data_IF_963657934281
#
_entry.id   IF_963657934281
#
_cell.length_a   1.000
_cell.length_b   1.000
_cell.length_c   1.000
_cell.angle_alpha   90.00
_cell.angle_beta   90.00
_cell.angle_gamma   90.00
#
_symmetry.space_group_name_H-M   'P 1'
#
loop_
_entity.id
_entity.type
_entity.pdbx_description
1 polymer ?
#
# COMPACT_ATOMS: atom_id res chain seq x y z
N UNK A 1 16.03 18.78 -8.88
CA UNK A 1 14.36 18.59 -9.07
C UNK A 1 13.44 19.74 -10.51
N UNK A 2 14.49 20.25 -11.13
CA UNK A 2 14.04 21.19 -11.65
C UNK A 2 12.62 20.79 -12.99
N UNK A 3 12.41 19.95 -13.14
CA UNK A 3 11.50 19.49 -14.53
C UNK A 3 10.32 18.70 -13.67
N UNK A 4 10.30 18.56 -12.46
CA UNK A 4 9.31 18.19 -11.65
C UNK A 4 8.29 19.40 -10.98
N UNK A 5 7.45 19.79 -11.99
CA UNK A 5 6.71 20.91 -12.04
C UNK A 5 5.38 21.01 -11.19
N UNK A 6 4.80 19.68 -11.05
CA UNK A 6 3.33 19.50 -10.65
C UNK A 6 3.59 18.81 -9.44
N UNK A 7 4.61 17.66 -9.08
CA UNK A 7 4.78 17.05 -8.05
C UNK A 7 5.83 17.91 -7.09
N UNK A 8 6.64 18.66 -7.19
CA UNK A 8 7.62 19.70 -6.50
C UNK A 8 6.65 20.31 -5.67
N UNK A 9 6.61 20.30 -4.27
CA UNK A 9 6.47 21.43 -3.69
C UNK A 9 6.62 22.77 -4.06
N UNK A 10 5.72 23.64 -3.86
CA UNK A 10 5.60 25.10 -4.66
C UNK A 10 6.00 26.27 -3.03
N UNK A 11 6.12 25.44 -2.22
CA UNK A 11 6.15 26.12 -0.85
C UNK A 11 6.28 25.24 0.55
N UNK A 12 6.94 25.69 1.23
CA UNK A 12 7.12 24.51 2.92
C UNK A 12 6.03 23.78 2.84
N UNK A 13 4.48 24.22 3.16
CA UNK A 13 3.38 23.95 3.39
C UNK A 13 2.72 23.43 2.47
N UNK A 14 2.79 23.55 1.38
CA UNK A 14 2.04 22.57 0.26
C UNK A 14 2.08 21.10 0.12
N UNK A 15 1.21 20.58 1.21
CA UNK A 15 0.52 19.18 1.15
C UNK A 15 -0.74 18.62 0.43
N UNK A 16 -0.33 17.57 -0.13
CA UNK A 16 -1.60 16.83 -0.34
C UNK A 16 -2.23 16.09 -0.03
N UNK A 17 -3.61 15.97 0.13
CA UNK A 17 -4.60 14.83 0.85
C UNK A 17 -5.08 14.15 -0.37
N UNK A 18 -4.86 12.69 -0.24
CA UNK A 18 -5.48 11.84 -1.12
C UNK A 18 -6.56 10.98 -0.66
N UNK A 19 -7.98 11.32 -0.89
CA UNK A 19 -8.38 10.60 -0.31
C UNK A 19 -9.04 8.98 -0.98
N UNK A 20 -8.72 8.01 -0.04
CA UNK A 20 -9.27 6.53 -0.38
C UNK A 20 -10.79 6.42 -0.16
N UNK A 21 -11.13 7.05 1.02
CA UNK A 21 -13.06 6.73 0.95
C UNK A 21 -13.37 8.27 1.77
N UNK A 22 -14.32 8.30 2.62
CA UNK A 22 -14.75 9.30 2.91
C UNK A 22 -14.63 9.65 4.58
N UNK A 23 -13.38 8.59 5.23
CA UNK A 23 -13.08 8.44 6.18
C UNK A 23 -11.43 7.80 6.52
N UNK A 24 -10.97 7.83 5.23
CA UNK A 24 -9.10 7.69 5.06
C UNK A 24 -8.95 8.23 4.12
N UNK A 25 -7.88 9.19 4.68
CA UNK A 25 -7.30 9.55 3.80
C UNK A 25 -5.58 9.62 4.05
N UNK A 26 -4.68 10.00 2.85
CA UNK A 26 -2.95 9.91 3.34
C UNK A 26 -3.01 11.77 2.90
N UNK A 27 -1.85 12.07 3.89
CA UNK A 27 -0.94 12.99 3.71
C UNK A 27 -1.71 14.43 5.13
N UNK A 28 -3.03 13.91 6.17
CA UNK A 28 -2.98 14.53 6.92
C UNK A 28 -2.19 14.57 8.09
N UNK A 29 -3.11 14.39 9.36
CA UNK A 29 -2.44 14.12 10.69
C UNK A 29 -2.44 12.50 11.11
N UNK A 30 -3.00 11.64 10.14
CA UNK A 30 -3.71 10.46 10.26
C UNK A 30 -2.24 9.74 9.68
N UNK A 31 -2.13 8.71 10.35
CA UNK A 31 -1.24 7.81 10.05
C UNK A 31 -2.16 6.48 9.14
N UNK A 32 -2.07 6.51 7.99
CA UNK A 32 -3.09 5.30 7.04
C UNK A 32 -2.08 3.91 7.45
N UNK A 33 -2.92 2.57 7.54
CA UNK A 33 -2.22 1.37 7.70
C UNK A 33 -2.94 0.69 6.96
N UNK A 34 -2.52 -0.16 6.00
CA UNK A 34 -2.86 -0.89 4.82
C UNK A 34 -2.10 -2.02 5.04
N UNK A 35 -3.53 -3.16 5.52
CA UNK A 35 -3.03 -4.43 6.07
C UNK A 35 -3.31 -5.59 4.89
N UNK A 36 -2.81 -6.86 4.93
CA UNK A 36 -3.64 -7.67 4.02
C UNK A 36 -2.36 -8.51 3.40
N UNK A 37 -2.69 -9.87 2.75
CA UNK A 37 -1.84 -10.69 2.35
C UNK A 37 -0.89 -10.18 0.38
N UNK A 38 0.10 -10.79 0.26
CA UNK A 38 0.84 -10.56 -0.90
C UNK A 38 -0.38 -10.85 -1.93
N UNK A 39 -0.98 -11.58 -2.20
CA UNK A 39 -1.96 -12.15 -2.93
C UNK A 39 -3.10 -12.57 -2.60
N UNK A 40 -4.12 -12.56 -3.27
CA UNK A 40 -5.39 -12.93 -3.13
C UNK A 40 -5.57 -14.65 -3.43
N UNK A 41 -5.73 -15.24 -3.02
CA UNK A 41 -5.69 -17.04 -2.80
C UNK A 41 -6.83 -17.91 -2.48
N UNK A 42 -7.50 -17.23 -2.09
CA UNK A 42 -8.86 -17.69 -2.04
C UNK A 42 -10.22 -16.32 -1.26
N UNK A 43 -11.00 -16.89 -0.95
CA UNK A 43 -12.62 -16.36 -0.51
C UNK A 43 -12.21 -16.25 1.05
N UNK A 44 -12.01 -17.79 1.70
CA UNK A 44 -12.02 -17.93 2.92
C UNK A 44 -10.66 -16.90 3.13
N UNK A 45 -9.43 -17.36 2.71
CA UNK A 45 -8.69 -16.22 3.21
C UNK A 45 -8.83 -14.71 3.49
N UNK A 46 -9.47 -14.43 2.20
CA UNK A 46 -9.76 -12.70 2.59
C UNK A 46 -10.78 -12.24 3.53
N UNK A 47 -11.73 -13.38 3.66
CA UNK A 47 -12.32 -12.86 4.81
C UNK A 47 -11.95 -13.22 5.99
N UNK A 48 -10.64 -13.91 6.45
CA UNK A 48 -10.24 -14.52 7.65
C UNK A 48 -9.39 -13.50 7.79
N UNK A 49 -9.10 -12.49 6.70
CA UNK A 49 -8.40 -11.08 6.93
C UNK A 49 -8.75 -9.78 7.31
N UNK A 50 -10.30 -9.52 6.56
CA UNK A 50 -10.81 -8.65 6.44
C UNK A 50 -11.74 -8.95 8.17
N UNK A 51 -12.00 -10.15 8.29
CA UNK A 51 -12.82 -10.07 9.37
C UNK A 51 -11.74 -9.24 10.61
N UNK A 52 -10.57 -10.06 10.47
CA UNK A 52 -9.42 -9.62 12.28
C UNK A 52 -9.40 -8.21 11.90
N UNK A 53 -8.60 -7.78 10.54
CA UNK A 53 -8.13 -6.36 10.06
C UNK A 53 -8.87 -5.59 10.62
N UNK A 54 -10.38 -5.56 10.26
CA UNK A 54 -11.10 -4.62 10.28
C UNK A 54 -11.99 -4.17 11.58
N UNK A 55 -11.62 -5.22 12.79
CA UNK A 55 -11.84 -4.80 13.70
C UNK A 55 -10.46 -4.57 14.88
N UNK A 56 -9.56 -4.04 14.12
CA UNK A 56 -8.25 -3.72 14.35
C UNK A 56 -7.61 -2.20 14.07
N UNK A 57 -7.22 -1.04 14.49
CA UNK A 57 -6.78 0.16 13.49
C UNK A 57 -6.23 -0.30 12.08
N UNK A 58 -6.26 -0.66 11.23
CA UNK A 58 -5.91 -1.41 10.08
C UNK A 58 -7.51 -0.52 9.01
N UNK A 59 -7.08 0.82 8.34
CA UNK A 59 -7.60 1.83 7.69
C UNK A 59 -8.01 1.33 6.19
N UNK A 60 -7.07 -0.01 5.51
CA UNK A 60 -7.34 -0.28 4.24
C UNK A 60 -6.81 -1.50 3.96
N UNK A 61 -7.63 -2.21 3.12
CA UNK A 61 -6.73 -4.10 2.58
C UNK A 61 -6.06 -4.03 1.46
N UNK A 62 -4.84 -5.01 1.60
CA UNK A 62 -4.56 -4.74 -0.10
C UNK A 62 -4.90 -6.93 0.09
N UNK A 63 -4.37 -6.73 -1.59
CA UNK A 63 -4.36 -7.97 -1.55
C UNK A 63 -3.67 -8.18 -3.44
N UNK A 64 -2.88 -8.50 -3.94
CA UNK A 64 -2.73 -8.85 -5.24
C UNK A 64 -3.53 -9.92 -5.84
N UNK A 65 -3.90 -9.48 -6.61
CA UNK A 65 -4.94 -10.01 -7.75
C UNK A 65 -4.42 -10.74 -9.22
N UNK A 66 -3.23 -9.54 -9.20
CA UNK A 66 -2.41 -10.30 -10.64
C UNK A 66 -0.78 -10.03 -10.13
N UNK A 67 0.02 -11.38 -10.31
CA UNK A 67 1.44 -11.08 -10.10
C UNK A 67 2.86 -10.95 -10.94
N UNK A 68 3.39 -9.99 -11.13
CA UNK A 68 4.36 -9.79 -11.56
C UNK A 68 5.79 -11.20 -11.09
N UNK A 69 5.92 -12.07 -11.80
CA UNK A 69 6.84 -12.97 -11.51
C UNK A 69 7.79 -13.63 -12.38
N UNK A 70 9.12 -13.08 -11.54
CA UNK A 70 10.44 -13.82 -12.47
C UNK A 70 10.14 -15.01 -13.43
N UNK A 71 9.32 -16.06 -12.76
CA UNK A 71 9.13 -17.51 -13.17
C UNK A 71 7.85 -17.30 -13.81
N UNK A 72 7.35 -18.48 -15.33
CA UNK A 72 6.30 -17.94 -15.76
C UNK A 72 5.36 -19.25 -15.30
N UNK A 73 6.19 -20.24 -14.45
CA UNK A 73 5.53 -21.52 -13.63
C UNK A 73 4.89 -21.35 -12.08
N UNK A 74 4.83 -19.94 -12.00
CA UNK A 74 4.46 -19.43 -10.17
C UNK A 74 3.89 -19.22 -10.23
N UNK A 75 2.91 -18.88 -9.37
CA UNK A 75 0.98 -18.51 -9.48
C UNK A 75 1.17 -16.69 -9.79
N UNK A 76 0.39 -16.97 -10.84
CA UNK A 76 0.65 -15.13 -11.32
C UNK A 76 -0.63 -14.59 -10.80
N UNK A 77 -1.60 -14.98 -10.05
CA UNK A 77 -2.71 -14.59 -9.13
C UNK A 77 -3.71 -14.97 -9.78
N UNK A 78 -5.04 -14.63 -9.31
CA UNK A 78 -6.31 -15.56 -9.58
C UNK A 78 -6.94 -14.47 -10.77
N UNK A 79 -6.32 -12.80 -11.16
CA UNK A 79 -6.92 -12.27 -12.06
C UNK A 79 -8.43 -11.89 -11.53
N UNK A 80 -9.60 -12.03 -12.40
CA UNK A 80 -10.67 -11.51 -12.70
C UNK A 80 -11.50 -12.10 -10.91
N UNK A 81 -11.17 -13.35 -10.69
CA UNK A 81 -12.15 -13.71 -9.85
C UNK A 81 -11.64 -13.27 -8.69
N UNK A 82 -10.12 -13.15 -8.12
CA UNK A 82 -9.40 -12.31 -7.34
C UNK A 82 -10.19 -10.67 -6.80
N UNK A 83 -10.75 -10.21 -8.08
CA UNK A 83 -11.11 -8.73 -8.01
C UNK A 83 -13.04 -9.53 -7.81
N UNK A 84 -13.46 -9.92 -7.79
CA UNK A 84 -15.06 -10.32 -7.17
C UNK A 84 -14.49 -10.46 -5.51
N UNK A 85 -13.45 -11.03 -4.87
CA UNK A 85 -13.19 -11.50 -3.58
C UNK A 85 -12.93 -10.17 -2.97
N UNK A 86 -12.33 -9.33 -3.56
CA UNK A 86 -11.77 -8.32 -3.49
C UNK A 86 -13.08 -7.06 -2.71
N UNK A 87 -13.74 -7.32 -4.24
CA UNK A 87 -15.06 -6.44 -4.43
C UNK A 87 -15.98 -6.58 -3.17
N UNK A 88 -15.73 -8.42 -2.81
CA UNK A 88 -17.22 -8.97 -1.70
C UNK A 88 -16.31 -8.41 -0.35
N UNK A 89 -15.42 -8.88 0.11
CA UNK A 89 -14.57 -7.97 1.21
C UNK A 89 -14.76 -6.72 1.94
N UNK A 90 -14.80 -5.58 0.66
CA UNK A 90 -14.54 -4.48 0.42
C UNK A 90 -16.21 -3.89 0.54
N UNK A 91 -17.49 -4.76 0.24
CA UNK A 91 -18.74 -4.04 0.35
C UNK A 91 -19.03 -4.51 2.13
N UNK A 92 -18.35 -5.96 2.01
CA UNK A 92 -19.29 -6.53 3.13
C UNK A 92 -18.59 -5.80 5.06
N UNK A 93 -16.82 -5.44 4.75
CA UNK A 93 -16.52 -4.71 6.03
C UNK A 93 -16.40 -3.40 5.81
N UNK A 94 -17.26 -2.84 4.88
CA UNK A 94 -16.82 -1.49 4.49
C UNK A 94 -15.38 -1.02 4.72
N UNK A 95 -14.75 -1.54 3.98
CA UNK A 95 -13.18 -1.25 4.37
C UNK A 95 -12.48 -1.06 2.79
N UNK A 96 -11.92 -0.05 2.34
CA UNK A 96 -11.04 0.42 1.08
C UNK A 96 -10.15 -0.80 0.69
N UNK A 97 -9.85 -1.14 -0.56
CA UNK A 97 -9.44 -2.16 -0.81
C UNK A 97 -8.21 -1.92 -1.91
N UNK A 98 -7.06 -2.33 -1.87
CA UNK A 98 -5.85 -1.65 -3.17
C UNK A 98 -5.32 -3.06 -3.55
N UNK A 99 -5.12 -2.92 -4.94
CA UNK A 99 -4.71 -3.84 -5.66
C UNK A 99 -3.40 -3.30 -6.90
N UNK A 100 -2.75 -4.53 -7.12
CA UNK A 100 -1.57 -4.12 -8.31
C UNK A 100 -2.34 -3.96 -9.63
N UNK A 101 -1.77 -3.29 -10.63
CA UNK A 101 -2.28 -3.38 -12.09
C UNK A 101 -0.98 -3.34 -12.52
N UNK A 102 -0.98 -4.07 -13.49
CA UNK A 102 0.30 -4.68 -14.63
C UNK A 102 0.63 -4.15 -15.70
N UNK A 103 -0.70 -3.98 -16.51
CA UNK A 103 -0.79 -3.22 -18.17
C UNK A 103 -2.12 -2.63 -18.44
N UNK A 104 -2.26 -1.50 -19.20
CA UNK A 104 -2.83 -0.58 -19.72
C UNK A 104 -4.48 -1.31 -19.83
N UNK A 105 -4.49 -2.50 -20.12
CA UNK A 105 -5.77 -3.84 -20.58
C UNK A 105 -6.17 -3.71 -18.97
N UNK A 106 -5.56 -3.88 -18.01
CA UNK A 106 -6.08 -4.26 -16.76
C UNK A 106 -7.30 -3.20 -16.09
N UNK A 107 -6.72 -1.92 -16.84
CA UNK A 107 -6.87 -0.73 -15.71
C UNK A 107 -8.39 -0.37 -15.37
N UNK A 108 -9.36 -0.19 -16.64
CA UNK A 108 -10.38 -0.52 -16.35
C UNK A 108 -10.86 -1.38 -15.30
N UNK A 109 -11.18 -2.77 -15.61
CA UNK A 109 -11.33 -3.70 -14.97
C UNK A 109 -10.85 -3.50 -13.63
N UNK A 110 -9.75 -3.14 -13.07
CA UNK A 110 -9.75 -3.17 -11.79
C UNK A 110 -9.92 -2.27 -10.70
N UNK A 111 -9.56 -0.88 -11.75
CA UNK A 111 -10.20 -0.06 -11.04
C UNK A 111 -11.93 0.45 -10.55
N UNK A 112 -12.98 -0.48 -11.64
CA UNK A 112 -14.44 -1.16 -11.48
C UNK A 112 -14.56 -1.57 -10.22
N UNK A 113 -13.29 -2.30 -9.37
CA UNK A 113 -13.56 -3.03 -7.92
C UNK A 113 -12.96 -2.89 -6.88
N UNK A 114 -11.85 -1.78 -7.12
CA UNK A 114 -10.98 -1.47 -5.84
C UNK A 114 -11.00 0.04 -5.96
N UNK A 115 -10.32 0.52 -4.60
CA UNK A 115 -10.43 2.05 -4.58
C UNK A 115 -8.94 2.60 -4.59
N UNK A 116 -8.06 1.74 -4.73
CA UNK A 116 -6.68 2.42 -4.85
C UNK A 116 -5.88 1.22 -6.10
N UNK A 117 -5.33 2.09 -6.49
CA UNK A 117 -4.64 1.47 -7.92
C UNK A 117 -3.20 1.11 -7.62
N UNK A 118 -2.37 0.30 -7.52
CA UNK A 118 -1.19 0.00 -7.03
C UNK A 118 0.06 -0.14 -8.50
N UNK A 119 0.93 0.44 -8.59
CA UNK A 119 2.16 0.25 -9.39
C UNK A 119 2.85 -0.01 -8.89
N UNK A 120 3.09 -1.60 -9.18
CA UNK A 120 4.64 -2.15 -8.56
C UNK A 120 5.85 -1.20 -8.71
N UNK A 121 7.09 -1.86 -8.42
CA UNK A 121 8.68 -1.06 -8.17
C UNK A 121 8.68 -1.70 -10.16
N UNK A 122 8.18 -2.87 -10.79
CA UNK A 122 8.85 -3.27 -11.74
C UNK A 122 8.07 -2.62 -12.88
N UNK A 123 7.33 -1.39 -12.69
CA UNK A 123 6.58 -0.76 -13.66
C UNK A 123 6.51 0.43 -13.11
N UNK A 124 7.48 0.74 -12.50
CA UNK A 124 7.52 2.55 -11.82
C UNK A 124 8.23 3.06 -13.45
N UNK A 125 8.70 2.66 -14.16
CA UNK A 125 9.51 3.04 -15.14
C UNK A 125 8.34 2.79 -16.86
N UNK A 126 7.15 2.32 -16.38
CA UNK A 126 6.22 1.96 -17.33
C UNK A 126 5.50 3.42 -17.91
N UNK A 127 6.11 4.17 -18.46
CA UNK A 127 5.61 5.43 -18.37
C UNK A 127 3.85 5.32 -19.36
N UNK A 128 4.07 4.60 -19.81
CA UNK A 128 2.36 4.57 -20.68
C UNK A 128 1.35 3.95 -19.94
N UNK A 129 1.91 2.86 -18.99
CA UNK A 129 1.22 2.64 -17.85
C UNK A 129 0.65 3.42 -16.92
N UNK A 130 1.96 5.16 -16.72
CA UNK A 130 1.18 5.52 -15.30
C UNK A 130 1.06 6.92 -16.48
N UNK A 131 0.66 7.10 -17.50
CA UNK A 131 -0.05 7.99 -18.49
C UNK A 131 -1.32 7.63 -18.69
N UNK A 132 -2.03 6.60 -18.73
CA UNK A 132 -2.97 5.79 -18.38
C UNK A 132 -3.47 5.81 -17.44
N UNK A 133 -3.10 5.48 -16.15
CA UNK A 133 -3.06 5.69 -14.89
C UNK A 133 -3.78 7.00 -14.08
N UNK A 134 -2.70 8.17 -15.22
CA UNK A 134 -2.99 9.70 -15.27
C UNK A 134 -4.86 9.84 -15.36
N UNK A 135 -5.19 9.10 -16.02
CA UNK A 135 -6.49 9.43 -16.56
C UNK A 135 -8.13 7.78 -15.80
N UNK A 136 -7.12 7.11 -14.97
CA UNK A 136 -8.05 6.24 -14.79
C UNK A 136 -9.17 6.76 -13.61
N UNK A 137 -8.91 8.03 -12.63
CA UNK A 137 -10.14 8.56 -11.64
C UNK A 137 -10.11 7.50 -10.38
N UNK A 138 -8.97 7.17 -10.18
CA UNK A 138 -8.72 6.54 -9.00
C UNK A 138 -7.10 6.79 -8.43
N UNK A 139 -7.46 6.74 -6.81
CA UNK A 139 -5.83 7.37 -6.22
C UNK A 139 -4.64 6.44 -6.75
N UNK A 140 -3.74 6.75 -6.82
CA UNK A 140 -2.72 5.74 -7.48
C UNK A 140 -1.67 5.38 -6.40
N UNK A 141 -1.31 4.15 -6.11
CA UNK A 141 -0.04 4.16 -5.14
C UNK A 141 1.42 3.40 -5.89
N UNK A 142 1.91 4.41 -5.76
CA UNK A 142 3.19 4.61 -6.78
C UNK A 142 4.49 3.42 -5.98
N UNK A 143 4.77 2.56 -6.03
CA UNK A 143 6.08 2.03 -5.34
C UNK A 143 7.48 2.81 -6.23
N UNK A 144 8.42 2.89 -5.21
CA UNK A 144 9.51 3.46 -6.19
C UNK A 144 10.29 1.64 -6.79
N UNK A 145 11.12 2.53 -7.68
CA UNK A 145 11.89 0.92 -8.68
C UNK A 145 12.93 0.66 -7.38
N UNK A 146 13.16 -0.37 -8.24
CA UNK A 146 14.55 -1.40 -7.20
C UNK A 146 15.93 -0.94 -7.36
N UNK A 147 16.29 0.50 -8.35
CA UNK A 147 17.15 0.97 -8.65
C UNK A 147 16.96 2.28 -8.93
N UNK A 148 15.86 2.89 -8.35
CA UNK A 148 15.60 3.98 -8.60
C UNK A 148 16.15 5.19 -8.05
N UNK A 149 16.60 6.05 -8.36
CA UNK A 149 16.96 7.46 -7.61
C UNK A 149 15.41 8.24 -7.52
N UNK A 150 15.54 8.78 -6.34
CA UNK A 150 14.61 10.08 -5.75
C UNK A 150 13.98 10.89 -7.32
N UNK A 151 15.05 11.50 -7.44
CA UNK A 151 14.54 12.60 -8.85
C UNK A 151 13.40 11.21 -10.07
N UNK A 152 13.73 10.43 -10.42
CA UNK A 152 13.24 9.05 -11.32
C UNK A 152 12.13 8.75 -10.56
N UNK A 153 11.99 8.22 -9.81
CA UNK A 153 10.97 8.59 -8.49
C UNK A 153 9.88 9.65 -8.61
N UNK A 154 9.55 10.54 -7.80
CA UNK A 154 9.43 11.77 -8.29
C UNK A 154 8.75 12.13 -9.60
N UNK A 155 9.91 11.90 -10.72
CA UNK A 155 9.11 12.00 -11.92
C UNK A 155 8.54 11.43 -12.58
N UNK A 156 8.48 9.63 -12.32
CA UNK A 156 7.88 8.33 -12.35
C UNK A 156 5.98 9.26 -11.77
N UNK A 157 5.94 9.82 -10.61
CA UNK A 157 4.58 10.91 -10.35
C UNK A 157 4.66 11.27 -10.93
N UNK A 158 5.20 12.40 -11.41
CA UNK A 158 4.75 13.51 -12.63
C UNK A 158 4.42 13.17 -14.28
N UNK A 159 4.43 12.33 -13.98
CA UNK A 159 3.71 11.57 -15.43
C UNK A 159 2.36 11.32 -14.99
N UNK A 160 1.80 10.67 -14.12
CA UNK A 160 0.67 10.27 -13.60
C UNK A 160 -0.01 11.93 -13.54
N UNK A 161 0.47 12.37 -12.44
CA UNK A 161 -0.27 14.33 -12.09
C UNK A 161 -0.09 15.43 -13.49
N UNK A 162 0.66 15.09 -14.45
CA UNK A 162 0.63 15.83 -15.88
C UNK A 162 -0.23 14.98 -16.67
N UNK A 163 -1.28 13.76 -16.51
CA UNK A 163 -1.99 13.16 -17.59
C UNK A 163 -3.33 12.87 -16.59
N UNK A 164 -3.56 14.14 -15.22
CA UNK A 164 -4.83 14.65 -14.82
C UNK A 164 -4.89 14.26 -13.63
N UNK A 165 -4.25 13.14 -12.68
CA UNK A 165 -4.63 12.44 -11.84
C UNK A 165 -3.41 13.04 -10.39
N UNK A 166 -4.62 14.06 -10.24
CA UNK A 166 -3.69 14.55 -8.46
C UNK A 166 -3.64 13.75 -7.32
N UNK A 167 -4.37 12.57 -7.50
CA UNK A 167 -4.17 11.54 -6.02
C UNK A 167 -3.19 10.01 -6.35
N UNK A 168 -2.22 11.11 -6.37
CA UNK A 168 -0.69 9.89 -6.00
C UNK A 168 -0.05 10.19 -4.76
N UNK A 169 0.15 8.82 -4.08
CA UNK A 169 0.54 8.56 -3.07
C UNK A 169 2.17 7.80 -3.64
N UNK A 170 3.34 8.18 -2.88
CA UNK A 170 4.62 7.70 -3.21
C UNK A 170 4.92 6.64 -1.56
N UNK A 171 4.93 5.28 -2.47
CA UNK A 171 5.72 4.33 -1.78
C UNK A 171 7.24 3.90 -1.70
N UNK A 172 7.98 4.40 -0.47
CA UNK A 172 9.29 3.89 -0.19
C UNK A 172 8.96 1.76 0.07
N UNK A 173 9.85 1.53 -0.60
CA UNK A 173 9.84 0.04 -0.12
C UNK A 173 11.37 -0.63 -0.45
N UNK A 174 12.26 0.08 -0.15
CA UNK A 174 13.21 -0.55 -0.43
C UNK A 174 13.95 -0.30 -1.70
N UNK A 175 15.54 -0.44 -1.84
CA UNK A 175 16.37 -0.42 -3.27
C UNK A 175 17.84 -1.78 -3.08
N UNK A 176 17.56 -2.08 -3.83
CA UNK A 176 19.15 -3.23 -4.11
C UNK A 176 19.95 -2.29 -3.17
N UNK A 177 21.07 -3.15 -2.60
CA UNK A 177 22.31 -2.74 -1.99
C UNK A 177 23.07 -4.26 -2.61
N UNK A 178 24.68 -3.98 -2.06
CA UNK A 178 25.49 -5.09 -2.45
C UNK A 178 25.38 -5.82 -1.16
N UNK A 179 24.88 -5.77 -0.10
CA UNK A 179 24.08 -6.43 1.17
C UNK A 179 22.89 -7.54 0.72
N UNK A 180 23.26 -8.69 0.72
CA UNK A 180 22.33 -9.30 0.85
C UNK A 180 21.30 -10.35 2.17
N UNK A 181 21.43 -9.76 3.35
CA UNK A 181 21.07 -9.96 4.25
C UNK A 181 19.33 -9.86 4.66
N UNK A 182 19.40 -8.56 4.36
CA UNK A 182 17.77 -8.07 4.01
C UNK A 182 17.62 -8.48 2.45
N UNK A 183 16.62 -7.91 2.36
CA UNK A 183 16.37 -8.36 0.67
C UNK A 183 16.06 -6.76 -0.12
N UNK A 184 15.93 -5.80 0.39
CA UNK A 184 16.55 -4.31 0.42
C UNK A 184 17.00 -3.81 1.33
N UNK A 185 17.88 -2.84 0.92
CA UNK A 185 17.47 -1.81 2.34
C UNK A 185 16.59 -0.68 1.89
N UNK A 186 15.90 -0.28 3.10
CA UNK A 186 14.87 0.29 3.36
C UNK A 186 15.25 1.56 3.56
N UNK A 187 15.33 2.41 2.33
CA UNK A 187 15.73 3.83 2.28
C UNK A 187 15.10 5.51 2.95
N UNK A 188 15.54 5.31 4.77
CA UNK A 188 14.37 6.43 5.21
C UNK A 188 15.07 8.05 5.25
N UNK A 189 16.32 7.74 4.60
CA UNK A 189 16.63 8.91 4.38
C UNK A 189 15.78 9.34 3.17
N UNK A 190 15.34 8.67 1.98
CA UNK A 190 14.77 9.27 0.67
C UNK A 190 13.29 9.28 1.54
N UNK A 191 12.65 9.00 2.67
CA UNK A 191 11.69 8.83 3.01
C UNK A 191 11.42 10.55 3.79
N UNK A 192 12.99 10.57 3.88
CA UNK A 192 12.63 12.00 4.39
C UNK A 192 12.86 13.02 3.74
N UNK A 193 13.78 12.99 2.58
CA UNK A 193 14.14 13.73 1.67
C UNK A 193 12.46 14.18 0.70
N UNK A 194 11.93 13.37 0.35
CA UNK A 194 11.13 13.03 -0.30
C UNK A 194 10.02 13.97 0.56
N UNK A 195 9.44 13.78 1.74
CA UNK A 195 8.58 15.03 2.48
C UNK A 195 9.33 15.90 2.65
N UNK A 196 10.41 16.79 2.23
CA UNK A 196 10.99 17.70 1.69
C UNK A 196 10.55 18.30 0.62
N UNK A 197 10.64 17.89 -0.67
CA UNK A 197 10.75 17.72 -1.78
C UNK A 197 9.57 17.79 -2.92
N UNK A 198 8.51 17.05 -2.06
CA UNK A 198 7.39 16.96 -2.47
C UNK A 198 6.09 17.12 -1.82
N UNK A 199 4.79 17.31 -2.66
CA UNK A 199 3.62 17.54 -1.67
C UNK A 199 2.86 16.19 -1.53
N UNK A 200 3.28 15.37 -2.45
CA UNK A 200 2.40 13.95 -2.25
C UNK A 200 2.77 13.67 -1.23
N UNK A 201 1.69 12.41 -0.59
CA UNK A 201 1.78 11.92 0.82
C UNK A 201 2.84 10.32 0.61
N UNK A 202 3.89 10.21 1.62
CA UNK A 202 4.44 9.36 1.09
C UNK A 202 4.50 7.99 2.36
N UNK A 203 3.94 6.97 1.68
CA UNK A 203 3.96 5.86 2.69
C UNK A 203 5.34 4.58 2.48
N UNK A 204 5.46 3.99 3.58
CA UNK A 204 6.68 2.92 3.38
C UNK A 204 5.58 1.72 3.44
N UNK A 205 6.72 0.21 3.11
CA UNK A 205 6.57 -0.72 2.43
C UNK A 205 7.85 -1.46 3.37
N UNK A 206 7.58 -1.88 4.88
CA UNK A 206 8.59 -2.54 4.98
C UNK A 206 8.53 -4.03 5.37
N UNK A 207 7.65 -4.43 4.63
CA UNK A 207 7.64 -6.30 4.42
C UNK A 207 8.51 -6.70 3.34
N UNK A 208 8.56 -5.66 1.70
CA UNK A 208 8.87 -5.98 0.40
C UNK A 208 10.25 -5.26 1.27
N UNK A 209 10.68 -4.17 1.41
CA UNK A 209 11.76 -4.00 1.98
C UNK A 209 12.91 -4.74 2.51
N UNK A 210 12.70 -5.73 4.02
CA UNK A 210 13.59 -6.30 4.58
C UNK A 210 13.35 -7.49 3.77
N UNK A 211 11.80 -8.21 3.57
CA UNK A 211 11.86 -9.45 3.37
C UNK A 211 12.47 -10.55 4.42
N UNK A 212 12.30 -10.31 5.87
CA UNK A 212 11.90 -11.49 6.71
C UNK A 212 10.81 -10.49 8.12
N UNK A 213 10.18 -11.19 8.47
CA UNK A 213 8.40 -10.88 9.04
C UNK A 213 9.58 -10.36 10.63
N UNK A 214 10.23 -10.83 11.13
CA UNK A 214 11.31 -10.24 12.54
C UNK A 214 11.40 -8.88 12.65
N UNK A 215 12.33 -8.45 10.92
CA UNK A 215 12.61 -7.20 10.59
C UNK A 215 11.47 -6.08 10.74
N UNK A 216 10.52 -7.27 10.26
CA UNK A 216 8.59 -6.12 9.98
C UNK A 216 8.65 -4.77 10.90
N UNK A 217 8.30 -5.53 12.31
CA UNK A 217 8.20 -4.09 13.22
C UNK A 217 9.14 -3.21 13.90
N UNK A 218 10.03 -3.50 14.30
CA UNK A 218 11.00 -2.58 14.18
C UNK A 218 11.49 -1.61 12.88
N UNK A 219 11.79 -2.01 11.72
CA UNK A 219 11.23 -0.74 10.68
C UNK A 219 10.28 -0.66 10.14
N UNK A 220 9.07 -0.91 10.53
CA UNK A 220 8.16 -0.35 10.17
C UNK A 220 7.80 1.11 11.06
N UNK A 221 8.15 0.77 12.63
CA UNK A 221 8.80 2.03 13.83
C UNK A 221 9.18 3.09 13.04
N UNK A 222 10.58 2.79 12.76
CA UNK A 222 11.37 3.86 12.12
C UNK A 222 10.96 4.57 10.99
N UNK A 223 10.37 4.12 10.07
CA UNK A 223 9.46 4.75 9.02
C UNK A 223 8.18 5.85 9.70
N UNK A 224 7.58 5.10 10.46
CA UNK A 224 6.71 6.52 11.25
C UNK A 224 7.56 7.14 12.17
N UNK A 225 8.42 7.06 12.49
CA UNK A 225 9.26 7.81 13.34
C UNK A 225 9.90 9.03 12.07
N UNK A 226 9.95 8.32 11.27
CA UNK A 226 11.63 9.54 10.06
C UNK A 226 10.07 10.34 9.31
N UNK A 227 8.46 10.24 9.78
CA UNK A 227 7.51 10.74 9.16
C UNK A 227 6.94 10.17 8.04
N UNK A 228 6.80 9.09 7.81
CA UNK A 228 5.83 8.20 6.68
C UNK A 228 4.81 8.68 6.94
N UNK A 229 3.68 8.72 5.80
CA UNK A 229 2.19 9.09 6.03
C UNK A 229 1.06 8.04 6.29
N UNK A 230 1.73 6.90 6.15
CA UNK A 230 1.48 5.14 6.08
C UNK A 230 2.40 4.31 6.00
N UNK A 231 1.48 2.86 6.17
CA UNK A 231 2.45 2.21 6.05
C UNK A 231 1.93 1.12 4.97
N UNK A 232 1.89 -0.09 4.27
CA UNK A 232 1.98 -1.09 3.76
C UNK A 232 2.41 -2.34 4.29
N UNK A 233 1.46 -3.28 4.59
CA UNK A 233 2.19 -4.16 5.65
C UNK A 233 1.56 -6.02 5.10
N UNK A 234 2.18 -6.50 4.48
CA UNK A 234 1.87 -8.16 4.68
C UNK A 234 1.54 -8.92 5.59
N UNK A 235 0.72 -9.56 5.88
CA UNK A 235 0.06 -10.19 7.19
C UNK A 235 -0.40 -11.28 6.01
N UNK A 236 -0.72 -12.66 6.54
CA UNK A 236 -1.42 -13.84 5.66
C UNK A 236 -1.98 -14.59 7.40
N UNK A 237 -3.28 -15.34 7.47
CA UNK A 237 -4.08 -16.36 8.21
C UNK A 237 -2.98 -17.25 8.56
N UNK A 238 -2.06 -17.51 7.56
CA UNK A 238 -1.44 -18.54 7.82
C UNK A 238 0.09 -18.29 7.42
N UNK A 239 1.11 -17.66 7.92
CA UNK A 239 2.22 -16.85 6.74
C UNK A 239 3.13 -18.03 5.98
N UNK A 240 3.07 -19.43 6.72
CA UNK A 240 4.20 -20.20 6.42
C UNK A 240 3.37 -21.33 5.15
N UNK A 241 1.73 -21.28 5.43
CA UNK A 241 1.29 -21.43 3.47
C UNK A 241 0.93 -20.62 2.81
N UNK A 242 1.49 -19.52 2.98
CA UNK A 242 1.53 -18.30 1.89
C UNK A 242 2.05 -18.51 0.53
N UNK A 243 1.54 -18.76 -0.53
CA UNK A 243 2.01 -19.15 -1.67
C UNK A 243 3.17 -18.00 -2.28
N UNK A 244 2.83 -17.10 -2.07
CA UNK A 244 3.68 -15.61 -2.20
C UNK A 244 4.42 -14.96 -0.87
N UNK A 245 5.68 -14.75 -0.61
CA UNK A 245 6.47 -13.88 -0.30
C UNK A 245 5.69 -14.52 1.43
N UNK A 246 5.96 -15.67 1.65
CA UNK A 246 5.60 -16.63 3.55
C UNK A 246 6.46 -15.78 4.23
N UNK A 247 8.10 -15.84 3.51
CA UNK A 247 9.13 -15.19 4.70
C UNK A 247 8.67 -13.89 5.54
N UNK A 248 7.92 -13.41 5.08
CA UNK A 248 7.77 -11.82 5.42
C UNK A 248 6.23 -11.18 5.72
N UNK A 249 5.53 -12.30 5.53
CA UNK A 249 4.24 -11.94 6.03
C UNK A 249 4.10 -12.25 7.33
N UNK A 250 3.59 -11.21 8.06
CA UNK A 250 3.46 -11.35 9.73
C UNK A 250 2.00 -12.29 9.81
N UNK A 251 1.83 -12.97 10.60
CA UNK A 251 0.54 -13.81 11.03
C UNK A 251 -0.39 -12.43 11.64
N UNK A 252 -1.95 -12.49 11.42
CA UNK A 252 -2.52 -11.98 11.54
C UNK A 252 -2.64 -10.79 13.06
N UNK A 253 -2.41 -11.69 14.11
CA UNK A 253 -2.30 -11.49 15.33
C UNK A 253 -0.87 -10.20 15.40
N UNK A 254 0.49 -10.77 14.81
CA UNK A 254 1.43 -10.04 14.82
C UNK A 254 1.13 -8.51 14.20
N UNK A 255 0.43 -8.56 13.42
CA UNK A 255 -0.29 -6.93 12.52
C UNK A 255 -1.18 -6.34 13.68
N UNK A 256 -1.67 -6.91 14.03
CA UNK A 256 -2.82 -6.57 15.07
C UNK A 256 -1.64 -5.77 16.22
N UNK A 257 -0.85 -6.36 16.69
CA UNK A 257 -0.22 -6.10 17.70
C UNK A 257 1.17 -5.19 17.60
N UNK A 258 1.27 -5.22 16.17
CA UNK A 258 2.32 -4.20 15.71
C UNK A 258 1.62 -2.97 15.37
N UNK A 259 0.56 -2.49 15.19
CA UNK A 259 -0.42 -1.54 14.78
C UNK A 259 -0.47 -0.70 16.00
N UNK A 260 -0.87 -1.65 17.16
CA UNK A 260 -0.95 -0.95 18.31
C UNK A 260 0.43 -0.54 19.27
N UNK A 261 1.55 -0.98 18.66
CA UNK A 261 2.67 -0.69 19.40
C UNK A 261 3.32 0.98 18.14
N UNK A 262 2.69 0.61 17.34
CA UNK A 262 2.94 2.30 16.54
C UNK A 262 2.06 3.35 17.44
N UNK A 263 1.17 3.45 17.62
CA UNK A 263 0.18 4.63 18.19
C UNK A 263 1.51 5.47 18.68
N UNK A 264 2.34 5.08 20.35
CA UNK A 264 3.05 6.44 20.92
C UNK A 264 4.34 6.55 20.26
N UNK A 265 4.68 5.92 18.78
CA UNK A 265 5.56 6.55 17.85
C UNK A 265 4.80 7.35 16.87
N UNK A 266 3.85 7.13 16.46
CA UNK A 266 2.81 8.13 15.84
C UNK A 266 2.59 9.12 16.78
N UNK A 267 2.34 9.18 17.57
CA UNK A 267 2.34 10.65 18.78
C UNK A 267 3.47 11.03 19.15
N UNK A 268 4.57 10.22 19.32
CA UNK A 268 6.01 11.07 19.02
C UNK A 268 6.25 12.12 17.72
N UNK A 269 5.88 11.79 16.70
CA UNK A 269 5.88 12.90 15.51
C UNK A 269 4.59 13.39 15.13
N UNK A 270 3.61 13.75 15.76
CA UNK A 270 2.58 14.21 16.28
C UNK A 270 1.07 13.94 15.11
N UNK A 271 1.77 12.04 14.62
CA UNK A 271 0.59 11.76 14.46
C UNK A 271 -0.34 10.93 14.97
N UNK A 272 -1.28 10.63 14.84
CA UNK A 272 -2.58 9.47 15.26
C UNK A 272 -2.41 8.35 14.01
N UNK A 273 -3.63 7.35 14.96
CA UNK A 273 -3.91 6.18 14.10
C UNK A 273 -5.25 6.15 14.61
N UNK A 274 -5.93 6.45 13.27
CA UNK A 274 -7.86 6.09 14.01
C UNK A 274 -7.72 5.29 14.54
N UNK A 275 -8.33 5.06 15.48
CA UNK A 275 -9.50 3.85 16.11
C UNK A 275 -11.00 3.57 15.38
N UNK A 276 -11.30 4.90 14.78
CA UNK A 276 -12.65 4.46 13.66
C UNK A 276 -12.56 4.24 12.82
N UNK A 277 -12.72 2.94 12.13
CA UNK A 277 -12.68 1.96 11.38
C UNK A 277 -14.25 2.12 10.86
N UNK A 278 -14.46 2.97 9.78
CA UNK A 278 -15.44 2.86 8.73
C UNK A 278 -16.90 2.93 10.02
N UNK A 279 -17.35 4.15 10.48
CA UNK A 279 -18.21 4.46 11.75
C UNK A 279 -19.71 4.18 10.32
N UNK A 280 -20.03 2.76 10.37
CA UNK A 280 -21.10 2.43 9.35
C UNK A 280 -20.95 0.55 10.03
N UNK A 281 -22.12 0.10 10.59
CA UNK A 281 -22.54 -1.02 10.80
C UNK A 281 -21.46 -1.97 11.69
N UNK A 282 -21.75 -2.54 12.36
CA UNK A 282 -21.54 -4.21 12.73
C UNK A 282 -22.21 -5.02 11.95
N UNK A 283 -21.19 -5.91 11.87
CA UNK A 283 -21.67 -6.75 10.77
C UNK A 283 -22.66 -7.80 11.53
N UNK A 284 -24.12 -7.92 10.58
CA UNK A 284 -24.99 -8.43 10.51
C UNK A 284 -24.53 -9.99 11.33
N UNK A 285 -24.82 -10.76 11.88
CA UNK A 285 -24.80 -12.08 12.54
C UNK A 285 -25.28 -12.44 11.09
N UNK A 286 -24.18 -13.23 11.04
CA UNK A 286 -24.47 -14.40 9.69
C UNK A 286 -25.42 -15.62 10.40
N UNK A 287 -26.66 -15.11 9.42
CA UNK A 287 -27.80 -16.40 9.49
C UNK A 287 -26.96 -17.46 9.11
N UNK A 288 -26.32 -18.48 9.66
CA UNK A 288 -26.99 -19.96 9.25
C UNK A 288 -28.16 -20.28 8.98
N UNK A 289 -28.32 -20.70 7.31
CA UNK A 289 -29.36 -20.74 6.97
C UNK A 289 -29.46 -22.64 6.91
N UNK A 290 -30.15 -23.49 7.51
CA UNK A 290 -29.85 -24.94 8.08
C UNK A 290 -30.52 -25.56 6.31
#
# INVERSE_FOLDING_TARGET
MNNAKLAAKSHPHHQTIVNLSQTVAFGGTELVIIGGPCTVESTEQMETVAQKLSAAPVQALRGGVYKPRTSPYAFQGMGEEGLEILAGVRSHYNTPVVTEVMSISQIEVVAAHVDMLQVGSRNMQNFDLLKALGQAGKPILLKRGLSATIEEFVMAAEYILSHGNPDVVLCERGIRSFDNYTRNVLDLGAVAALKQITHLPVIVDPSHAVGKRELVPPVAKAAVACGADGLIIECHPEPEKSVSDARQALSLEDMVNLVHSLKPVAASVGRRISEEIGAGLKPAPICCAA
#
